data_IF_657032623919
#
_entry.id   IF_657032623919
#
_cell.length_a   1.000
_cell.length_b   1.000
_cell.length_c   1.000
_cell.angle_alpha   90.00
_cell.angle_beta   90.00
_cell.angle_gamma   90.00
#
_symmetry.space_group_name_H-M   'P 1'
#
loop_
_entity.id
_entity.type
_entity.pdbx_description
1 polymer ?
#
# COMPACT_ATOMS: atom_id res chain seq x y z
N UNK A 1 -9.64 -0.81 -8.17
CA UNK A 1 -8.33 -0.81 -7.54
C UNK A 1 -9.63 -0.11 -5.88
N UNK A 2 -8.57 0.04 -4.34
CA UNK A 2 -8.98 0.77 -3.77
C UNK A 2 -8.60 2.00 -3.41
N UNK A 3 -7.16 2.48 -4.25
CA UNK A 3 -6.78 3.95 -3.80
C UNK A 3 -5.25 3.92 -4.01
N UNK A 4 -4.97 4.84 -3.21
CA UNK A 4 -3.34 4.56 -2.52
C UNK A 4 -2.81 4.30 -1.52
N UNK A 5 -1.73 3.42 -1.77
CA UNK A 5 -1.19 2.30 -0.88
C UNK A 5 0.11 2.98 -0.20
N UNK A 6 0.12 3.23 1.50
CA UNK A 6 1.61 3.36 2.08
C UNK A 6 1.97 1.68 2.17
N UNK A 7 3.71 1.12 1.69
CA UNK A 7 4.17 0.54 1.53
C UNK A 7 5.28 0.60 2.85
N UNK A 8 5.74 0.10 3.93
CA UNK A 8 6.31 -0.01 4.93
C UNK A 8 7.31 -0.98 4.53
N UNK A 9 8.35 -1.21 4.64
CA UNK A 9 9.09 -2.50 3.92
C UNK A 9 10.72 -2.12 3.18
N UNK A 10 11.66 -2.87 3.29
CA UNK A 10 12.73 -2.41 2.91
C UNK A 10 13.30 -4.05 2.31
N UNK A 11 14.26 -4.56 1.10
CA UNK A 11 14.61 -4.77 0.03
C UNK A 11 14.10 -5.90 -0.57
N UNK A 12 13.38 -7.42 -0.83
CA UNK A 12 12.92 -8.20 -1.65
C UNK A 12 10.89 -7.74 -0.61
N UNK A 13 11.14 -8.10 0.49
CA UNK A 13 10.10 -8.10 1.43
C UNK A 13 9.19 -6.86 0.88
N UNK A 14 9.75 -5.79 1.15
CA UNK A 14 9.41 -4.25 0.79
C UNK A 14 8.88 -4.26 -1.06
N UNK A 15 9.27 -4.41 -1.96
CA UNK A 15 9.21 -4.97 -3.15
C UNK A 15 7.89 -5.59 -3.24
N UNK A 16 7.54 -7.09 -2.99
CA UNK A 16 6.54 -7.99 -2.73
C UNK A 16 5.60 -7.09 -2.59
N UNK A 17 5.38 -6.52 -1.24
CA UNK A 17 4.12 -5.85 -0.77
C UNK A 17 4.13 -4.67 -2.01
N UNK A 18 4.89 -3.68 -2.24
CA UNK A 18 4.58 -3.00 -2.89
C UNK A 18 3.87 -3.23 -4.96
N UNK A 19 4.34 -4.56 -5.03
CA UNK A 19 4.28 -5.10 -6.32
C UNK A 19 2.93 -5.76 -6.09
N UNK A 20 2.53 -6.28 -5.04
CA UNK A 20 1.23 -7.11 -4.50
C UNK A 20 0.11 -5.70 -4.65
N UNK A 21 0.14 -4.81 -4.55
CA UNK A 21 -0.60 -3.44 -3.85
C UNK A 21 -0.70 -3.03 -5.59
N UNK A 22 0.59 -2.79 -6.63
CA UNK A 22 0.39 -1.81 -7.76
C UNK A 22 -0.46 -3.48 -8.83
N UNK A 23 -0.21 -4.96 -8.47
CA UNK A 23 -1.28 -5.68 -9.46
C UNK A 23 -2.41 -5.32 -9.04
N UNK A 24 -2.90 -4.87 -7.97
CA UNK A 24 -4.32 -5.15 -7.51
C UNK A 24 -4.71 -3.74 -8.36
N UNK A 25 -4.12 -3.21 -9.21
CA UNK A 25 -4.58 -1.56 -9.59
C UNK A 25 -4.00 -0.58 -8.56
N UNK A 26 -3.60 -0.56 -7.37
CA UNK A 26 -3.44 0.45 -6.59
C UNK A 26 -1.99 1.28 -6.65
N UNK A 27 -2.13 2.39 -6.32
CA UNK A 27 -0.33 3.47 -6.70
C UNK A 27 0.06 3.67 -5.54
N UNK A 28 1.10 3.03 -5.42
CA UNK A 28 1.81 3.15 -3.95
C UNK A 28 3.26 4.21 -3.72
N UNK A 29 3.05 4.15 -2.48
CA UNK A 29 4.07 5.46 -1.44
C UNK A 29 5.06 4.09 -1.00
N UNK A 30 5.91 3.73 -1.42
CA UNK A 30 6.97 3.02 -0.91
C UNK A 30 7.83 3.85 0.28
N UNK A 31 7.80 3.55 1.71
CA UNK A 31 8.76 4.41 2.39
C UNK A 31 9.39 3.63 2.87
N UNK A 32 10.79 4.29 2.37
CA UNK A 32 12.57 3.76 2.51
C UNK A 32 12.48 2.53 1.49
N UNK A 33 11.90 2.38 0.55
CA UNK A 33 12.13 1.90 -0.93
C UNK A 33 13.53 1.86 -1.55
N UNK A 34 14.21 1.22 -2.35
CA UNK A 34 15.12 1.34 -3.11
C UNK A 34 14.96 2.02 -4.53
N UNK A 35 15.88 2.87 -4.83
CA UNK A 35 15.65 3.69 -6.17
C UNK A 35 15.62 2.62 -6.76
N UNK A 36 16.71 1.60 -7.29
CA UNK A 36 16.88 0.61 -8.18
C UNK A 36 16.42 0.08 -8.69
N UNK A 37 14.91 -0.37 -7.47
CA UNK A 37 14.01 -1.17 -7.77
C UNK A 37 12.57 -0.51 -8.54
N UNK A 38 12.52 0.46 -7.83
CA UNK A 38 11.84 1.83 -8.56
C UNK A 38 12.08 2.26 -10.14
N UNK A 39 13.54 2.18 -10.29
CA UNK A 39 13.83 2.60 -11.76
C UNK A 39 13.88 1.21 -12.66
N UNK A 40 14.26 -0.15 -12.54
CA UNK A 40 13.87 -1.72 -12.71
C UNK A 40 12.18 -2.00 -13.03
N UNK A 41 11.22 -1.45 -12.26
CA UNK A 41 9.87 -1.10 -12.59
C UNK A 41 9.57 -0.29 -13.71
N UNK A 42 10.49 1.39 -13.33
CA UNK A 42 9.46 2.00 -14.88
C UNK A 42 10.28 1.82 -15.93
N UNK A 43 11.46 0.83 -16.25
CA UNK A 43 12.04 0.49 -17.06
C UNK A 43 11.38 -0.62 -17.73
N UNK A 44 10.89 -1.54 -16.68
CA UNK A 44 9.58 -2.98 -17.06
C UNK A 44 8.10 -2.15 -18.13
N UNK A 45 8.24 -0.76 -17.80
CA UNK A 45 6.27 0.09 -17.83
C UNK A 45 5.95 0.04 -17.18
N UNK A 46 6.47 0.25 -16.21
CA UNK A 46 5.31 1.15 -15.10
C UNK A 46 5.36 2.64 -14.85
N UNK A 47 3.88 2.77 -15.17
CA UNK A 47 3.92 4.28 -15.08
C UNK A 47 4.50 4.93 -14.28
N UNK A 48 5.19 6.18 -14.00
CA UNK A 48 5.97 6.62 -12.87
C UNK A 48 4.87 7.90 -11.96
N UNK A 49 3.79 7.67 -11.75
CA UNK A 49 2.78 8.35 -11.10
C UNK A 49 2.16 7.28 -10.04
N UNK A 50 2.62 5.62 -11.02
CA UNK A 50 2.06 4.62 -9.91
C UNK A 50 2.88 4.33 -8.18
N UNK A 51 4.34 4.90 -8.85
CA UNK A 51 4.95 4.12 -7.71
C UNK A 51 6.04 5.83 -7.21
N UNK A 52 5.49 6.35 -6.29
CA UNK A 52 6.40 7.21 -5.82
C UNK A 52 7.23 6.69 -4.34
N UNK A 53 8.14 6.97 -4.39
CA UNK A 53 9.61 6.94 -3.32
C UNK A 53 9.35 7.40 -2.47
N UNK A 54 8.98 7.79 -1.15
CA UNK A 54 9.61 8.88 0.66
C UNK A 54 10.27 7.89 1.45
N UNK A 55 11.14 8.63 1.90
CA UNK A 55 12.34 8.63 2.80
C UNK A 55 11.12 8.06 3.96
N UNK A 56 11.93 6.80 4.66
CA UNK A 56 10.99 6.46 5.89
C UNK A 56 10.27 7.78 7.09
N UNK A 57 11.37 8.14 7.16
CA UNK A 57 10.82 10.09 7.79
C UNK A 57 9.64 10.32 7.76
N UNK A 58 9.03 9.98 6.26
CA UNK A 58 7.38 10.83 6.11
C UNK A 58 6.52 9.67 6.52
N UNK A 59 6.69 8.75 6.84
CA UNK A 59 5.60 7.82 7.66
C UNK A 59 4.46 8.86 8.18
N UNK A 60 4.49 9.34 9.10
CA UNK A 60 3.62 9.68 9.88
C UNK A 60 2.63 10.99 9.08
N UNK A 61 3.45 11.59 8.24
CA UNK A 61 2.70 12.69 7.26
C UNK A 61 1.59 11.85 6.20
N UNK A 62 2.42 10.49 5.59
CA UNK A 62 1.88 9.59 4.70
C UNK A 62 0.76 8.69 5.32
N UNK A 63 0.49 8.56 6.77
CA UNK A 63 -0.37 7.89 7.09
C UNK A 63 -1.49 9.11 7.45
N UNK A 64 -0.87 10.47 7.80
CA UNK A 64 -1.98 11.46 7.95
C UNK A 64 -2.69 11.40 6.69
N UNK A 65 -2.45 11.35 5.41
CA UNK A 65 -2.79 11.97 4.33
C UNK A 65 -4.49 11.56 3.83
N UNK A 66 -5.47 12.23 3.57
CA UNK A 66 -6.66 11.74 3.51
C UNK A 66 -6.83 10.99 2.28
N UNK A 67 -6.48 10.85 1.30
CA UNK A 67 -6.31 9.90 0.43
C UNK A 67 -5.98 8.86 0.15
N UNK A 68 -5.71 8.49 1.52
CA UNK A 68 -5.07 7.16 1.87
C UNK A 68 -6.04 6.36 2.23
N UNK A 69 -5.93 4.88 0.90
CA UNK A 69 -7.12 4.08 1.35
C UNK A 69 -6.31 2.49 2.00
N UNK A 70 -4.72 2.53 1.99
CA UNK A 70 -4.62 1.67 3.21
C UNK A 70 -2.98 1.57 3.30
N UNK A 71 -2.69 0.40 4.12
CA UNK A 71 -0.97 0.68 4.27
C UNK A 71 -0.29 -1.10 4.28
N UNK A 72 0.51 -1.13 4.04
CA UNK A 72 0.87 -3.14 3.38
C UNK A 72 2.26 -2.65 4.24
N UNK A 73 2.70 -3.24 5.79
CA UNK A 73 4.01 -3.84 6.21
C UNK A 73 4.36 -4.89 5.47
N UNK A 74 5.04 -5.06 5.33
CA UNK A 74 6.18 -6.30 4.52
C UNK A 74 7.01 -6.60 5.56
N UNK A 75 6.43 -7.00 6.81
CA UNK A 75 6.61 -7.65 8.26
C UNK A 75 5.66 -8.25 8.92
N UNK A 76 6.61 -8.97 9.39
CA UNK A 76 5.40 -9.75 10.73
C UNK A 76 5.70 -9.07 12.17
N UNK A 77 6.59 -8.12 12.32
CA UNK A 77 6.87 -7.77 13.58
C UNK A 77 5.27 -7.08 14.43
N UNK A 78 5.27 -7.25 15.23
CA UNK A 78 3.77 -7.00 15.60
C UNK A 78 3.76 -5.85 16.65
N UNK A 79 4.89 -5.51 17.17
CA UNK A 79 4.88 -4.41 17.38
C UNK A 79 5.10 -2.59 16.46
N UNK A 80 5.57 -3.04 15.48
CA UNK A 80 5.12 -1.99 14.57
C UNK A 80 3.85 -2.25 13.55
N UNK A 81 3.79 -3.41 13.81
CA UNK A 81 1.85 -3.63 13.33
C UNK A 81 0.98 -2.58 14.44
N UNK A 82 0.88 -2.95 15.20
CA UNK A 82 0.26 -2.54 16.70
C UNK A 82 0.21 -1.30 16.59
N UNK A 83 1.60 -0.58 16.70
CA UNK A 83 1.91 0.95 16.68
C UNK A 83 1.47 1.06 14.97
N UNK A 84 1.31 1.16 14.17
CA UNK A 84 0.95 1.69 13.23
C UNK A 84 -1.36 1.44 12.94
N UNK A 85 -1.54 0.00 13.53
CA UNK A 85 -2.92 0.30 13.85
C UNK A 85 -3.64 1.32 14.98
N UNK A 86 -2.52 1.80 15.75
CA UNK A 86 -3.04 2.37 16.92
C UNK A 86 -3.07 3.75 15.65
N UNK A 87 -1.52 4.40 15.13
CA UNK A 87 -1.83 5.69 14.10
C UNK A 87 -3.04 5.72 12.98
N UNK A 88 -3.21 4.77 13.05
CA UNK A 88 -4.19 4.35 11.74
C UNK A 88 -5.59 4.77 12.13
N UNK A 89 -6.15 4.48 13.73
CA UNK A 89 -7.38 4.39 14.63
C UNK A 89 -7.38 5.94 14.75
N UNK A 90 -6.53 6.35 14.72
CA UNK A 90 -6.52 8.10 15.16
C UNK A 90 -7.47 8.61 14.32
N UNK A 91 -6.75 8.18 12.88
CA UNK A 91 -7.48 9.35 11.66
C UNK A 91 -8.88 9.88 11.90
N UNK A 92 -9.41 10.35 11.01
CA UNK A 92 -10.83 10.89 10.89
C UNK A 92 -11.10 10.52 9.55
N UNK A 93 -12.02 9.73 9.13
CA UNK A 93 -12.62 9.62 8.06
C UNK A 93 -12.32 7.91 7.88
N UNK A 94 -12.74 7.40 6.90
CA UNK A 94 -12.82 6.03 6.32
C UNK A 94 -11.47 4.63 7.16
N UNK A 95 -11.92 3.73 7.87
CA UNK A 95 -11.11 2.69 8.70
C UNK A 95 -10.24 2.16 7.48
N UNK A 96 -8.78 2.23 7.56
CA UNK A 96 -7.97 1.87 6.69
C UNK A 96 -7.47 -0.13 6.56
N UNK A 97 -7.47 -0.51 5.70
CA UNK A 97 -6.80 -1.87 5.87
C UNK A 97 -5.48 -1.73 6.33
N UNK A 98 -4.95 -2.45 6.78
CA UNK A 98 -3.84 -2.77 7.88
C UNK A 98 -3.25 -4.30 7.26
N UNK A 99 -2.46 -4.39 6.46
CA UNK A 99 -2.18 -5.86 5.76
C UNK A 99 -0.68 -6.00 6.42
N UNK A 100 -0.62 -7.01 7.23
CA UNK A 100 0.69 -7.38 7.90
C UNK A 100 1.37 -8.39 6.81
N UNK A 101 2.54 -8.76 7.44
CA UNK A 101 3.57 -9.68 6.02
C UNK A 101 2.80 -9.63 5.25
N UNK A 102 2.86 -8.60 4.46
CA UNK A 102 2.53 -8.11 2.93
C UNK A 102 3.42 -8.62 1.57
N UNK A 103 2.83 -8.99 0.89
CA UNK A 103 3.87 -9.82 -0.24
C UNK A 103 3.55 -10.99 -0.41
N UNK A 104 2.46 -11.18 -0.37
CA UNK A 104 1.78 -13.08 -0.10
C UNK A 104 0.68 -12.74 -0.99
N UNK A 105 0.60 -13.83 -2.56
CA UNK A 105 -0.43 -13.81 -3.18
C UNK A 105 -2.00 -14.15 -3.04
N UNK A 106 -1.86 -14.81 -1.69
CA UNK A 106 -3.01 -15.14 -0.57
C UNK A 106 -3.89 -13.87 0.16
N UNK A 107 -2.75 -12.64 -0.01
CA UNK A 107 -3.29 -11.21 0.65
C UNK A 107 -3.79 -10.23 -0.80
N UNK A 108 -3.76 -10.81 -1.78
CA UNK A 108 -4.04 -10.04 -3.11
C UNK A 108 -5.55 -8.86 -3.17
N UNK A 109 -6.77 -9.89 -2.34
CA UNK A 109 -7.86 -9.87 -1.94
C UNK A 109 -7.82 -8.51 -1.03
N UNK A 110 -7.09 -8.59 -0.65
CA UNK A 110 -6.92 -7.57 1.11
C UNK A 110 -6.88 -5.96 0.40
N UNK A 111 -6.27 -6.14 -0.94
CA UNK A 111 -5.98 -4.65 -1.94
C UNK A 111 -7.02 -4.24 -2.96
N UNK A 112 -7.89 -5.13 -2.98
CA UNK A 112 -9.23 -4.70 -4.00
C UNK A 112 -10.14 -4.08 -2.98
N UNK A 113 -11.47 -3.69 -3.96
CA UNK A 113 -12.54 -3.28 -3.65
C UNK A 113 -13.29 -4.08 -4.27
N UNK A 114 -14.25 -4.46 -3.79
CA UNK A 114 -15.90 -5.17 -4.34
C UNK A 114 -16.68 -3.69 -4.83
N UNK A 115 -17.49 -4.29 -5.84
CA UNK A 115 -18.57 -3.40 -7.03
C UNK A 115 -19.13 -3.59 -6.68
N UNK A 116 -20.63 -3.59 -6.35
CA UNK A 116 -21.97 -4.37 -6.66
C UNK A 116 -22.63 -2.96 -7.78
N UNK A 117 -22.87 -3.77 -9.00
CA UNK A 117 -23.72 -3.38 -10.04
C UNK A 117 -24.97 -3.78 -10.49
N UNK A 118 -26.22 -2.93 -9.63
CA UNK A 118 -27.57 -3.46 -10.27
C UNK A 118 -28.35 -2.65 -11.47
N UNK A 119 -28.49 -2.94 -12.22
CA UNK A 119 -29.07 -2.19 -13.46
C UNK A 119 -30.50 -2.90 -13.72
N UNK A 120 -31.72 -2.45 -13.60
CA UNK A 120 -32.67 -2.53 -13.74
C UNK A 120 -32.92 -2.04 -15.85
N UNK A 121 -32.71 -3.32 -16.45
CA UNK A 121 -32.72 -3.16 -17.82
C UNK A 121 -34.33 -2.94 -18.90
N UNK A 122 -35.62 -3.40 -17.85
CA UNK A 122 -36.61 -3.48 -17.91
C UNK A 122 -37.11 -1.94 -18.06
#
# INVERSE_FOLDING_TARGET
>A
ARGVFAVLGRAEAGLAAAVSALLAGNSVVWLGGAEQARQALLHAGLPAAALTLLPEAATAGVLAAPGLAGVALASSDAATAHRLAQALATRTGAILPLVTAAGHGRQLYRFTAEQTMTVNTA
#
